data_IF_334193979126
#
_entry.id   IF_334193979126
#
_cell.length_a   1.000
_cell.length_b   1.000
_cell.length_c   1.000
_cell.angle_alpha   90.00
_cell.angle_beta   90.00
_cell.angle_gamma   90.00
#
_symmetry.space_group_name_H-M   'P 1'
#
loop_
_entity.id
_entity.type
_entity.pdbx_description
1 polymer ?
#
# COMPACT_ATOMS: atom_id res chain seq x y z
N UNK A 1 8.74 -8.97 -16.09
CA UNK A 1 7.49 -8.36 -16.36
C UNK A 1 7.46 -6.71 -15.21
N UNK A 2 6.99 -5.93 -15.50
CA UNK A 2 6.63 -4.35 -15.11
C UNK A 2 5.11 -4.03 -14.32
N UNK A 3 4.86 -5.32 -13.76
CA UNK A 3 3.85 -5.14 -13.38
C UNK A 3 3.49 -4.23 -11.59
N UNK A 4 2.73 -3.29 -11.72
CA UNK A 4 2.87 -2.55 -10.56
C UNK A 4 1.46 -2.82 -9.63
N UNK A 5 1.09 -2.27 -8.91
CA UNK A 5 -0.21 -1.87 -7.63
C UNK A 5 -1.06 -1.71 -8.77
N UNK A 6 -2.48 -2.04 -8.91
CA UNK A 6 -3.70 -1.44 -9.51
C UNK A 6 -4.15 -0.42 -8.46
N UNK A 7 -4.94 1.00 -9.33
CA UNK A 7 -5.37 1.92 -8.63
C UNK A 7 -6.35 1.08 -7.65
N UNK A 8 -7.40 0.10 -7.65
CA UNK A 8 -8.04 -0.34 -6.66
C UNK A 8 -7.27 -1.30 -6.52
N UNK A 9 -5.99 -2.11 -6.08
CA UNK A 9 -5.14 -2.65 -5.36
C UNK A 9 -4.63 -1.38 -4.30
N UNK A 10 -4.39 -0.37 -4.63
CA UNK A 10 -3.60 0.72 -3.80
C UNK A 10 -4.69 1.35 -2.68
N UNK A 11 -6.35 1.41 -3.33
CA UNK A 11 -7.21 1.84 -1.93
C UNK A 11 -7.57 0.87 -1.18
N UNK A 12 -7.19 -0.56 -2.00
CA UNK A 12 -7.62 -2.10 -0.81
C UNK A 12 -6.86 -1.86 0.11
N UNK A 13 -5.42 -1.57 0.10
CA UNK A 13 -4.06 -1.45 0.76
C UNK A 13 -4.24 -0.40 1.82
N UNK A 14 -4.89 0.89 1.33
CA UNK A 14 -4.97 2.26 2.25
C UNK A 14 -6.41 1.70 3.41
N UNK A 15 -7.01 1.15 2.92
CA UNK A 15 -8.16 0.87 3.71
C UNK A 15 -8.16 0.08 4.52
N UNK A 16 -7.37 -0.91 4.49
CA UNK A 16 -6.28 -1.57 5.68
C UNK A 16 -5.63 -1.07 6.75
N UNK A 17 -4.77 0.35 6.47
CA UNK A 17 -3.80 0.52 6.92
C UNK A 17 -4.53 2.11 7.79
N UNK A 18 -5.38 2.55 7.02
CA UNK A 18 -5.86 4.08 7.43
C UNK A 18 -4.57 4.94 6.87
N UNK A 19 -5.34 6.71 7.01
CA UNK A 19 -4.25 7.83 6.46
C UNK A 19 -4.12 8.33 7.86
N UNK A 20 -2.76 8.70 8.23
CA UNK A 20 -2.91 10.20 9.42
C UNK A 20 -1.73 11.09 8.82
N UNK A 21 -2.15 12.39 8.31
CA UNK A 21 -1.34 13.35 7.63
C UNK A 21 -0.21 13.72 8.16
N UNK A 22 -0.07 13.55 9.95
CA UNK A 22 0.59 14.31 10.77
C UNK A 22 1.45 13.19 11.40
N UNK A 23 2.61 13.42 12.15
CA UNK A 23 3.23 11.75 12.44
C UNK A 23 2.57 11.83 13.58
N UNK A 24 2.51 10.29 13.75
CA UNK A 24 2.45 9.56 15.02
C UNK A 24 3.40 8.46 15.29
N UNK A 25 3.11 8.15 16.45
CA UNK A 25 3.67 6.47 16.89
C UNK A 25 2.40 5.45 16.87
N UNK A 26 3.49 4.62 16.03
CA UNK A 26 2.72 2.86 16.39
C UNK A 26 2.74 2.13 17.28
N UNK A 27 1.89 1.33 17.09
CA UNK A 27 2.14 0.22 18.33
C UNK A 27 3.41 -0.54 19.20
N UNK A 28 4.44 0.20 18.06
CA UNK A 28 5.65 -0.22 18.51
C UNK A 28 6.30 0.87 18.99
N UNK A 29 6.06 2.09 18.91
CA UNK A 29 6.54 3.64 19.46
C UNK A 29 7.30 3.97 18.26
N UNK A 30 7.35 3.47 17.08
CA UNK A 30 8.04 4.30 16.19
C UNK A 30 7.01 5.16 15.38
N UNK A 31 8.13 6.19 15.00
CA UNK A 31 7.48 7.58 14.14
C UNK A 31 7.35 7.22 12.72
N UNK A 32 5.96 7.12 12.65
CA UNK A 32 5.46 6.73 11.44
C UNK A 32 4.45 8.11 11.04
N UNK A 33 4.06 7.99 9.21
CA UNK A 33 3.06 9.06 8.49
C UNK A 33 2.78 8.64 7.61
N UNK A 34 1.42 9.34 7.32
CA UNK A 34 0.87 9.16 6.04
C UNK A 34 0.20 7.70 5.92
N UNK A 35 -0.01 6.91 5.09
CA UNK A 35 -0.12 5.14 4.93
C UNK A 35 0.99 4.46 5.66
N UNK A 36 1.22 4.48 6.80
CA UNK A 36 2.48 3.54 7.57
C UNK A 36 3.89 3.98 7.07
N UNK A 37 4.08 4.60 6.73
CA UNK A 37 5.45 5.41 5.90
C UNK A 37 6.64 5.24 7.47
N UNK A 38 7.45 4.94 7.15
CA UNK A 38 8.65 4.84 8.61
C UNK A 38 9.85 5.44 8.12
N UNK A 39 10.95 5.77 8.83
CA UNK A 39 12.30 6.13 8.16
C UNK A 39 12.96 5.16 7.42
N UNK A 40 12.36 3.48 8.19
CA UNK A 40 13.37 2.38 7.27
C UNK A 40 12.68 2.40 5.92
N UNK A 41 11.78 2.61 5.04
CA UNK A 41 11.64 2.80 3.87
C UNK A 41 12.57 3.74 3.53
N UNK A 42 13.10 4.78 3.69
CA UNK A 42 14.10 5.59 3.24
C UNK A 42 13.47 6.84 2.86
N UNK A 43 14.29 8.08 2.58
CA UNK A 43 13.56 9.14 2.02
C UNK A 43 13.54 10.08 3.28
N UNK A 44 11.74 10.35 3.37
CA UNK A 44 11.29 11.24 4.53
C UNK A 44 11.55 10.51 6.02
N UNK A 45 11.61 11.45 7.08
CA UNK A 45 11.93 10.88 7.95
C UNK A 45 10.57 11.28 9.19
N UNK A 46 9.34 10.70 9.68
CA UNK A 46 8.76 11.76 10.31
C UNK A 46 9.16 11.96 11.87
N UNK A 47 10.51 11.30 12.52
CA UNK A 47 10.72 11.48 13.64
C UNK A 47 11.23 13.31 13.47
N UNK A 48 11.68 13.65 11.92
CA UNK A 48 12.14 15.39 11.91
C UNK A 48 11.24 15.83 11.19
N UNK A 49 10.52 15.49 10.70
CA UNK A 49 8.88 15.96 9.93
C UNK A 49 7.74 16.39 10.52
N UNK A 50 7.93 17.81 10.88
CA UNK A 50 6.80 18.35 12.26
C UNK A 50 5.40 18.79 11.41
N UNK A 51 5.71 18.95 10.04
CA UNK A 51 4.01 19.60 9.48
C UNK A 51 3.08 18.28 9.16
N UNK A 52 2.30 19.16 8.24
CA UNK A 52 1.10 18.05 7.98
C UNK A 52 1.32 17.15 6.18
N UNK A 53 0.98 16.19 5.74
CA UNK A 53 0.80 15.70 4.50
C UNK A 53 -0.49 16.45 3.81
N UNK A 54 -0.55 16.94 2.71
CA UNK A 54 -1.53 16.58 1.96
C UNK A 54 -2.05 15.13 1.62
N UNK A 55 -3.08 14.79 0.96
CA UNK A 55 -3.54 14.09 0.70
C UNK A 55 -2.93 13.44 -0.47
N UNK A 56 -2.31 14.16 -1.29
CA UNK A 56 -1.90 13.96 -2.33
C UNK A 56 -0.55 13.47 -1.95
N UNK A 57 0.01 13.99 -1.40
CA UNK A 57 1.61 13.49 -0.64
C UNK A 57 1.54 12.57 0.39
N UNK A 58 0.63 12.07 0.83
CA UNK A 58 0.82 10.93 1.54
C UNK A 58 0.36 9.87 0.89
N UNK A 59 -0.45 9.59 -0.23
CA UNK A 59 -0.73 8.64 -1.91
C UNK A 59 0.81 8.81 -2.61
N UNK A 60 1.36 9.79 -2.67
CA UNK A 60 2.30 9.84 -3.24
C UNK A 60 3.77 9.14 -2.10
N UNK A 61 3.77 9.26 -1.55
CA UNK A 61 4.61 8.65 -0.41
C UNK A 61 4.33 7.21 -0.55
N UNK A 62 2.76 6.40 -0.09
CA UNK A 62 2.60 5.56 -0.25
C UNK A 62 2.94 4.71 -1.55
N UNK A 63 2.70 5.57 -2.28
CA UNK A 63 3.13 4.85 -3.57
C UNK A 63 4.75 4.96 -3.71
N UNK A 64 5.67 5.22 -3.50
CA UNK A 64 6.74 5.05 -3.44
C UNK A 64 6.90 4.05 -2.69
N UNK A 65 7.22 3.82 -1.42
CA UNK A 65 6.78 2.60 -0.95
C UNK A 65 6.74 1.19 -1.37
N UNK A 66 5.56 1.19 -1.63
CA UNK A 66 4.81 0.20 -2.74
C UNK A 66 6.02 -0.48 -3.47
N UNK A 67 6.71 0.31 -3.90
CA UNK A 67 7.88 -0.47 -5.56
C UNK A 67 8.48 -1.19 -4.55
N UNK A 68 9.08 -0.75 -3.03
CA UNK A 68 9.54 -1.71 -2.44
C UNK A 68 9.09 -3.37 -2.48
N UNK A 69 7.95 -3.26 -2.22
CA UNK A 69 6.97 -4.74 -1.95
C UNK A 69 6.53 -5.05 -3.70
N UNK A 70 6.20 -4.31 -4.30
CA UNK A 70 6.14 -4.79 -5.46
C UNK A 70 7.22 -5.53 -6.48
N UNK A 71 8.65 -4.97 -6.29
CA UNK A 71 9.46 -6.05 -6.15
C UNK A 71 10.02 -7.08 -5.77
N UNK A 72 9.65 -7.20 -4.47
CA UNK A 72 9.57 -8.40 -4.23
C UNK A 72 8.26 -9.45 -4.91
N UNK A 73 7.82 -9.34 -4.32
CA UNK A 73 6.23 -9.56 -5.17
C UNK A 73 6.72 -10.30 -6.89
N UNK A 74 7.37 -9.28 -7.59
CA UNK A 74 8.06 -9.61 -9.03
C UNK A 74 8.98 -10.75 -8.89
N UNK A 75 9.81 -11.14 -8.25
CA UNK A 75 10.88 -11.60 -7.71
C UNK A 75 10.48 -12.74 -7.37
N UNK A 76 9.42 -12.93 -5.72
CA UNK A 76 9.18 -14.30 -5.23
C UNK A 76 7.76 -15.33 -6.46
N UNK A 77 7.55 -14.54 -7.49
CA UNK A 77 6.53 -15.54 -7.93
C UNK A 77 7.32 -15.64 -9.61
N UNK A 78 7.70 -16.89 -9.85
CA UNK A 78 8.38 -17.14 -11.00
C UNK A 78 7.22 -17.87 -12.32
N UNK A 79 5.68 -17.68 -11.70
CA UNK A 79 4.59 -18.22 -12.60
C UNK A 79 3.81 -16.76 -13.09
N UNK A 80 3.20 -15.98 -13.63
CA UNK A 80 2.49 -15.35 -14.15
C UNK A 80 1.33 -15.01 -12.82
N UNK A 81 1.07 -13.62 -12.53
CA UNK A 81 -0.04 -13.40 -11.84
C UNK A 81 -0.75 -12.78 -12.50
N UNK A 82 -2.27 -12.83 -12.42
CA UNK A 82 -3.35 -12.08 -12.43
C UNK A 82 -2.90 -10.63 -11.82
N UNK A 83 -3.72 -9.37 -12.32
CA UNK A 83 -3.34 -8.18 -11.68
C UNK A 83 -3.91 -8.17 -10.60
N UNK A 84 -5.29 -9.13 -10.30
CA UNK A 84 -6.21 -9.02 -8.68
C UNK A 84 -4.58 -9.83 -7.42
N UNK A 85 -4.10 -11.26 -8.33
CA UNK A 85 -3.19 -11.83 -7.56
C UNK A 85 -1.97 -10.86 -7.21
N UNK A 86 -1.17 -10.55 -8.03
CA UNK A 86 -0.45 -9.24 -7.36
C UNK A 86 -0.93 -8.44 -6.67
N UNK A 87 -2.14 -7.57 -6.50
CA UNK A 87 -2.34 -6.62 -5.79
C UNK A 87 -2.64 -7.10 -4.30
N UNK A 88 -3.46 -8.62 -4.10
CA UNK A 88 -3.55 -9.16 -3.22
C UNK A 88 -1.75 -9.25 -2.39
N UNK A 89 -1.20 -10.44 -3.15
CA UNK A 89 0.66 -10.36 -2.74
C UNK A 89 1.01 -9.16 -2.41
N UNK A 90 0.93 -8.10 -2.84
CA UNK A 90 1.55 -6.54 -2.62
C UNK A 90 1.22 -6.66 -1.37
N UNK A 91 -0.32 -6.56 -0.98
CA UNK A 91 -0.95 -6.33 0.15
C UNK A 91 -0.68 -7.47 1.42
N UNK A 92 -0.05 -8.84 0.94
CA UNK A 92 0.01 -9.32 1.91
C UNK A 92 1.50 -9.25 2.54
N UNK A 93 2.54 -8.68 1.98
CA UNK A 93 4.04 -7.96 1.91
C UNK A 93 3.85 -6.67 2.79
N UNK A 94 3.52 -5.73 2.27
CA UNK A 94 2.63 -5.21 2.72
C UNK A 94 2.84 -4.78 4.26
N UNK A 95 1.80 -6.23 5.00
CA UNK A 95 1.77 -6.39 6.27
C UNK A 95 2.64 -6.99 7.26
N UNK A 96 3.14 -7.86 6.38
CA UNK A 96 4.23 -9.08 7.01
C UNK A 96 5.44 -9.05 7.07
N UNK A 97 6.04 -8.20 5.57
CA UNK A 97 6.80 -8.02 5.04
C UNK A 97 7.91 -9.55 4.83
N UNK A 98 6.57 -10.58 4.28
CA UNK A 98 7.25 -11.94 4.45
C UNK A 98 7.38 -12.89 2.90
N UNK A 99 6.86 -12.06 2.17
CA UNK A 99 6.12 -12.69 0.55
C UNK A 99 7.18 -13.35 0.32
N UNK A 100 8.77 -13.15 0.46
CA UNK A 100 9.97 -14.53 -0.08
C UNK A 100 10.09 -15.76 0.65
N UNK A 101 9.32 -15.43 2.04
CA UNK A 101 9.31 -16.94 2.71
C UNK A 101 8.03 -17.97 2.68
N UNK A 102 6.73 -17.33 2.50
CA UNK A 102 5.48 -17.87 2.64
C UNK A 102 5.27 -18.96 1.69
N UNK A 103 5.33 -20.08 2.23
CA UNK A 103 5.22 -21.22 1.51
C UNK A 103 3.98 -21.19 0.62
N UNK A 104 2.91 -20.25 1.03
CA UNK A 104 1.79 -20.50 -0.20
C UNK A 104 2.38 -20.00 -1.98
N UNK A 105 3.34 -18.82 -1.75
CA UNK A 105 4.34 -18.53 -3.09
C UNK A 105 4.70 -19.59 -3.73
N UNK A 106 5.66 -20.61 -2.63
CA UNK A 106 6.34 -21.49 -3.46
C UNK A 106 5.51 -22.79 -3.88
N UNK A 107 3.80 -23.24 -2.97
CA UNK A 107 3.05 -23.87 -3.60
C UNK A 107 2.46 -23.55 -5.06
N UNK A 108 2.51 -22.20 -4.98
CA UNK A 108 1.97 -21.47 -6.33
C UNK A 108 2.96 -21.75 -7.52
N UNK A 109 4.09 -21.59 -7.09
CA UNK A 109 4.98 -21.45 -8.72
C UNK A 109 5.70 -22.63 -8.56
N UNK A 110 5.13 -23.89 -7.57
CA UNK A 110 4.66 -25.42 -8.05
C UNK A 110 3.75 -25.67 -9.04
N UNK A 111 2.52 -25.04 -9.42
CA UNK A 111 1.28 -24.96 -10.06
C UNK A 111 0.14 -25.20 -9.46
N UNK A 112 0.43 -25.37 -8.04
CA UNK A 112 -1.15 -25.74 -7.30
C UNK A 112 -1.92 -24.42 -6.60
N UNK A 113 -2.30 -23.97 -7.50
CA UNK A 113 -3.14 -22.45 -7.07
C UNK A 113 -3.88 -22.84 -6.21
N UNK A 114 -4.31 -23.91 -6.45
CA UNK A 114 -5.91 -23.89 -5.11
C UNK A 114 -5.33 -24.12 -3.54
N UNK A 115 -4.39 -25.33 -3.46
CA UNK A 115 -3.49 -25.26 -2.10
C UNK A 115 -2.96 -23.82 -2.07
N UNK A 116 -2.38 -23.18 -2.73
CA UNK A 116 -1.90 -21.85 -2.52
C UNK A 116 -2.93 -20.74 -1.91
N UNK A 117 -4.15 -20.90 -2.61
CA UNK A 117 -5.10 -20.08 -2.22
C UNK A 117 -5.42 -20.10 -0.29
N UNK A 118 -5.61 -21.57 -0.38
CA UNK A 118 -5.74 -22.24 1.49
C UNK A 118 -4.66 -21.73 2.70
N UNK A 119 -3.32 -21.82 1.80
CA UNK A 119 -2.44 -21.38 2.18
C UNK A 119 -2.23 -19.62 2.93
N UNK A 120 -3.08 -18.66 2.22
CA UNK A 120 -2.83 -17.31 2.68
C UNK A 120 -3.48 -17.49 4.00
N UNK A 121 -3.98 -18.02 4.43
CA UNK A 121 -4.40 -18.22 5.80
C UNK A 121 -3.77 -18.62 6.64
N UNK A 122 -2.48 -19.59 6.59
CA UNK A 122 -1.63 -19.83 7.15
C UNK A 122 -0.71 -18.41 8.34
N UNK A 123 -0.89 -17.55 7.62
CA UNK A 123 -0.57 -16.14 8.43
C UNK A 123 -1.70 -15.22 8.61
N UNK A 124 -2.22 -16.17 9.85
CA UNK A 124 -3.46 -15.62 10.65
C UNK A 124 -2.98 -15.13 12.17
N UNK A 125 -1.60 -15.24 12.05
CA UNK A 125 -1.51 -14.37 13.78
C UNK A 125 -1.07 -13.14 13.70
N UNK A 126 -1.37 -12.25 14.16
CA UNK A 126 -2.13 -12.33 15.70
C UNK A 126 -3.35 -12.31 15.56
N UNK A 127 -4.40 -13.19 16.37
CA UNK A 127 -6.07 -12.90 15.41
C UNK A 127 -6.52 -11.92 15.21
N UNK A 128 -5.93 -10.39 15.08
CA UNK A 128 -6.84 -9.32 15.00
C UNK A 128 -6.56 -9.35 13.47
N UNK A 129 -5.82 -9.78 13.08
CA UNK A 129 -5.32 -9.83 11.20
C UNK A 129 -6.32 -10.69 10.14
N UNK A 130 -7.00 -11.96 10.86
CA UNK A 130 -7.06 -12.93 10.54
C UNK A 130 -8.36 -12.44 9.79
N UNK A 131 -9.25 -11.09 9.61
CA UNK A 131 -9.95 -10.05 8.88
C UNK A 131 -9.34 -10.28 7.72
N UNK A 132 -8.21 -9.46 7.82
CA UNK A 132 -6.96 -9.06 6.76
C UNK A 132 -7.01 -10.03 5.74
N UNK A 133 -6.38 -11.16 5.90
CA UNK A 133 -5.79 -12.62 5.48
C UNK A 133 -7.13 -12.46 4.68
N UNK A 134 -8.27 -12.75 5.45
CA UNK A 134 -9.42 -13.32 4.55
C UNK A 134 -9.79 -12.54 3.26
N UNK A 135 -9.58 -11.27 3.43
CA UNK A 135 -10.12 -10.44 2.29
C UNK A 135 -9.13 -10.68 1.23
N UNK A 136 -7.96 -10.83 1.86
CA UNK A 136 -6.33 -11.19 0.61
C UNK A 136 -6.94 -12.38 -0.05
N UNK A 137 -6.91 -13.10 0.56
CA UNK A 137 -7.06 -14.56 -0.01
C UNK A 137 -8.71 -14.76 -0.95
N UNK A 138 -9.43 -13.65 -0.73
CA UNK A 138 -10.85 -13.98 -1.60
C UNK A 138 -10.13 -12.60 -2.53
N UNK A 139 -9.22 -12.05 -2.52
CA UNK A 139 -8.44 -11.05 -3.81
C UNK A 139 -7.85 -11.71 -4.73
N UNK A 140 -7.38 -12.39 -4.22
CA UNK A 140 -6.08 -13.08 -4.61
C UNK A 140 -7.33 -14.53 -5.36
N UNK A 141 -8.16 -15.78 -4.80
CA UNK A 141 -8.74 -15.96 -5.50
C UNK A 141 -9.15 -15.79 -6.83
N UNK A 142 -10.56 -14.68 -6.46
CA UNK A 142 -11.67 -14.17 -6.98
C UNK A 142 -11.48 -12.64 -7.60
N UNK A 143 -10.88 -12.25 -7.35
CA UNK A 143 -10.25 -11.13 -7.37
C UNK A 143 -11.29 -9.72 -7.15
N UNK A 144 -12.23 -9.88 -5.68
CA UNK A 144 -13.22 -9.10 -5.15
C UNK A 144 -12.32 -8.49 -4.09
N UNK A 145 -11.74 -7.25 -4.62
CA UNK A 145 -11.74 -5.98 -3.74
C UNK A 145 -12.55 -5.85 -2.30
N UNK A 146 -12.38 -5.80 -1.18
CA UNK A 146 -12.35 -5.60 -0.09
C UNK A 146 -13.23 -3.84 -0.35
N UNK A 147 -12.19 -2.98 -0.63
CA UNK A 147 -12.55 -1.74 -0.39
C UNK A 147 -14.00 -1.28 -1.34
N UNK A 148 -14.36 -0.10 -0.95
CA UNK A 148 -15.36 0.07 -1.38
C UNK A 148 -14.95 1.67 -2.21
N UNK A 149 -13.68 1.74 -2.24
CA UNK A 149 -12.65 2.99 -2.66
C UNK A 149 -12.60 3.66 -1.63
N UNK A 150 -12.83 4.14 -0.58
CA UNK A 150 -13.21 4.39 0.64
C UNK A 150 -11.60 4.04 1.82
N UNK A 151 -11.15 4.79 2.34
CA UNK A 151 -10.40 5.11 3.99
C UNK A 151 -10.60 5.69 4.87
N UNK A 152 -9.96 5.19 5.53
CA UNK A 152 -10.20 6.11 7.40
C UNK A 152 -9.25 7.25 6.95
N UNK A 153 -9.89 8.46 7.47
CA UNK A 153 -8.79 9.32 7.94
C UNK A 153 -8.35 9.79 9.47
N UNK A 154 -7.20 9.96 9.43
CA UNK A 154 -7.59 10.12 11.39
C UNK A 154 -6.52 11.34 11.52
N UNK A 155 -6.30 12.17 12.57
CA UNK A 155 -5.55 13.01 12.89
C UNK A 155 -4.76 12.66 14.07
N UNK A 156 -3.30 13.25 14.39
CA UNK A 156 -2.53 12.46 15.24
C UNK A 156 -2.41 14.04 16.01
N UNK A 157 -2.22 13.72 17.37
CA UNK A 157 -1.58 15.06 17.94
C UNK A 157 -0.02 15.30 17.83
N UNK A 158 0.45 16.47 18.17
CA UNK A 158 1.91 16.70 18.27
C UNK A 158 3.19 15.78 18.83
N UNK A 159 2.26 15.48 20.04
CA UNK A 159 2.96 14.51 20.49
C UNK A 159 3.12 12.36 20.07
N UNK A 160 2.49 12.58 18.71
CA UNK A 160 2.23 11.19 18.56
C UNK A 160 1.14 10.32 18.80
N UNK A 161 0.36 10.88 19.22
CA UNK A 161 -0.92 9.72 19.50
C UNK A 161 -2.27 9.73 18.35
N UNK A 162 -2.72 8.93 17.66
CA UNK A 162 -3.35 9.05 16.93
C UNK A 162 -4.97 9.55 17.33
N UNK A 163 -5.73 9.51 17.12
CA UNK A 163 -6.96 9.74 17.68
C UNK A 163 -8.21 9.48 17.22
N UNK A 164 -8.17 7.88 17.64
CA UNK A 164 -9.16 7.08 16.61
C UNK A 164 -10.81 7.58 16.88
N UNK A 165 -11.17 8.17 17.70
CA UNK A 165 -12.46 8.66 17.75
C UNK A 165 -12.71 9.61 17.20
N UNK A 166 -11.55 10.43 16.30
CA UNK A 166 -11.87 11.46 15.21
C UNK A 166 -11.58 11.21 13.56
N UNK A 167 -11.39 10.22 13.48
CA UNK A 167 -11.30 9.71 11.92
C UNK A 167 -12.70 9.81 11.09
N UNK A 168 -12.18 9.65 9.82
CA UNK A 168 -13.39 10.44 8.81
C UNK A 168 -13.59 9.43 7.40
N UNK A 169 -14.39 9.28 7.15
CA UNK A 169 -13.94 8.60 5.92
C UNK A 169 -14.10 9.45 4.60
N UNK A 170 -13.17 9.28 4.12
CA UNK A 170 -12.87 9.73 2.80
C UNK A 170 -12.50 8.88 1.43
N UNK A 171 -13.07 9.68 0.19
CA UNK A 171 -13.34 8.91 -0.82
C UNK A 171 -11.85 9.07 -1.62
N UNK A 172 -11.42 7.85 -2.29
CA UNK A 172 -9.81 8.34 -2.53
C UNK A 172 -10.08 7.97 -4.33
N UNK A 173 -11.52 7.46 -4.78
CA UNK A 173 -11.56 7.30 -6.38
C UNK A 173 -11.28 8.14 -7.27
N UNK A 174 -11.58 9.33 -6.62
CA UNK A 174 -11.25 10.61 -7.13
C UNK A 174 -9.91 11.10 -7.25
N UNK A 175 -9.28 10.86 -6.50
CA UNK A 175 -8.01 11.64 -6.30
C UNK A 175 -6.91 10.67 -6.65
N UNK A 176 -7.45 9.02 -6.50
CA UNK A 176 -6.54 8.42 -7.65
C UNK A 176 -6.72 8.23 -8.74
N UNK A 177 -8.07 8.32 -9.13
CA UNK A 177 -8.40 8.10 -10.57
C UNK A 177 -8.14 9.22 -11.43
N UNK A 178 -8.45 10.43 -10.60
CA UNK A 178 -7.84 11.52 -11.81
C UNK A 178 -6.85 11.48 -11.79
N UNK A 179 -5.92 11.53 -10.93
CA UNK A 179 -4.35 11.47 -11.19
C UNK A 179 -3.72 10.58 -11.97
N UNK A 180 -4.03 9.29 -11.72
CA UNK A 180 -4.04 8.06 -13.06
C UNK A 180 -4.09 8.99 -14.25
N UNK A 181 -5.50 8.78 -14.59
CA UNK A 181 -5.64 9.40 -16.20
C UNK A 181 -4.64 10.70 -15.95
N UNK A 182 -4.33 11.93 -15.35
CA UNK A 182 -3.47 12.76 -15.90
C UNK A 182 -2.05 12.47 -15.95
N UNK A 183 -1.53 10.94 -15.68
CA UNK A 183 -0.60 10.37 -15.42
C UNK A 183 -0.38 9.79 -17.13
N UNK A 184 -1.27 9.16 -17.25
CA UNK A 184 -1.46 8.99 -18.38
C UNK A 184 -1.86 9.84 -19.92
N UNK A 185 -2.19 11.04 -19.32
CA UNK A 185 -2.24 11.77 -20.27
C UNK A 185 -0.56 12.48 -20.83
N UNK A 186 -0.21 12.66 -19.68
CA UNK A 186 0.99 13.18 -19.59
C UNK A 186 2.17 12.24 -20.43
N UNK A 187 2.13 11.23 -20.09
CA UNK A 187 3.12 10.34 -20.57
C UNK A 187 2.91 9.92 -22.21
N UNK A 188 1.69 10.24 -22.36
CA UNK A 188 1.06 10.23 -24.20
C UNK A 188 1.39 11.01 -25.39
N UNK A 189 1.10 12.74 -24.31
CA UNK A 189 1.55 14.27 -25.23
C UNK A 189 2.95 14.19 -24.89
N UNK A 190 3.96 14.26 -24.00
CA UNK A 190 5.14 14.20 -23.94
C UNK A 190 5.97 13.45 -22.95
N UNK A 191 6.76 12.56 -23.36
CA UNK A 191 7.13 11.37 -22.47
C UNK A 191 8.62 11.68 -21.70
N UNK A 192 8.72 12.95 -21.84
CA UNK A 192 10.00 13.65 -20.89
C UNK A 192 9.55 14.41 -19.73
N UNK A 193 8.45 14.75 -19.83
CA UNK A 193 7.47 15.36 -18.75
C UNK A 193 7.08 14.39 -17.38
N UNK A 194 7.04 14.79 -16.19
CA UNK A 194 6.78 12.99 -15.50
C UNK A 194 5.36 13.33 -15.13
N UNK A 195 4.74 12.28 -14.86
CA UNK A 195 3.19 12.40 -14.21
C UNK A 195 3.23 13.16 -13.09
N UNK A 196 1.82 13.40 -12.62
CA UNK A 196 1.52 13.68 -11.49
C UNK A 196 1.80 13.20 -10.15
N UNK A 197 2.46 11.65 -10.27
CA UNK A 197 2.49 11.35 -9.25
C UNK A 197 4.41 11.11 -9.00
N UNK A 198 4.61 11.13 -10.45
CA UNK A 198 6.30 11.37 -10.22
C UNK A 198 6.48 12.57 -9.76
N UNK A 199 5.95 13.68 -10.16
CA UNK A 199 6.01 15.15 -9.64
C UNK A 199 6.03 15.23 -8.33
N UNK A 200 5.20 15.04 -7.90
CA UNK A 200 4.50 14.95 -6.07
C UNK A 200 5.16 13.82 -5.59
N UNK A 201 6.01 12.90 -5.82
CA UNK A 201 7.35 12.16 -5.33
C UNK A 201 8.57 13.21 -5.55
N UNK A 202 8.96 13.47 -6.37
CA UNK A 202 10.04 14.53 -6.57
C UNK A 202 9.90 15.52 -5.60
N UNK A 203 8.98 16.10 -4.88
CA UNK A 203 8.44 17.22 -4.50
C UNK A 203 8.75 17.05 -2.78
N UNK A 204 8.34 15.43 -2.70
CA UNK A 204 9.00 14.84 -1.72
C UNK A 204 10.17 14.53 -0.89
N UNK A 205 10.90 13.82 -2.36
CA UNK A 205 12.44 13.51 -2.43
C UNK A 205 13.28 14.50 -1.86
N UNK A 206 12.87 16.02 -1.47
CA UNK A 206 13.65 16.88 -1.23
C UNK A 206 13.66 17.08 0.43
N UNK A 207 12.77 16.20 1.41
CA UNK A 207 12.37 16.65 2.66
C UNK A 207 13.71 15.51 3.28
N UNK A 208 14.63 15.70 2.28
CA UNK A 208 15.54 15.09 3.61
C UNK A 208 16.63 15.83 4.24
#
# INVERSE_FOLDING_TARGET
MNQTTSPRGVMDIIAHEAIVLSRYKDVKGIWTIGVGHTAAAGGLDPAEFTGKLTLEEAIALFRTDLGTYERRVRRAFTKPLKQHEFDAAVSFDFNTGAIDRATWVATFNQGDRDLSIEQILNWRKPPQIIPRRQKEQRLFATGTYASDGTAMLYPATRAGRVLWNRGRRIDLRDLIGAADIADNRSTRTDPETPGFWASMINRIAFWR
#
